data_IF_372511776060
#
_entry.id   IF_372511776060
#
_cell.length_a   1.000
_cell.length_b   1.000
_cell.length_c   1.000
_cell.angle_alpha   90.00
_cell.angle_beta   90.00
_cell.angle_gamma   90.00
#
_symmetry.space_group_name_H-M   'P 1'
#
loop_
_entity.id
_entity.type
_entity.pdbx_description
1 polymer ?
#
# COMPACT_ATOMS: atom_id res chain seq x y z
N UNK A 1 -24.18 26.10 -63.96
CA UNK A 1 -23.07 27.02 -63.32
C UNK A 1 -21.92 26.73 -62.96
N UNK A 2 -20.83 26.68 -63.64
CA UNK A 2 -19.23 26.36 -63.14
C UNK A 2 -19.42 24.74 -63.06
N UNK A 3 -18.57 24.44 -64.50
CA UNK A 3 -17.45 23.55 -64.84
C UNK A 3 -16.85 23.40 -63.83
N UNK A 4 -15.80 22.14 -64.02
CA UNK A 4 -15.07 21.59 -64.47
C UNK A 4 -14.18 20.79 -63.58
N UNK A 5 -14.33 19.79 -63.75
CA UNK A 5 -12.73 18.12 -63.68
C UNK A 5 -11.72 18.51 -65.07
N UNK A 6 -10.76 18.55 -64.39
CA UNK A 6 -9.64 17.81 -65.35
C UNK A 6 -8.11 17.74 -64.43
N UNK A 7 -8.07 16.68 -64.81
CA UNK A 7 -6.33 15.97 -64.37
C UNK A 7 -5.40 16.77 -65.47
N UNK A 8 -4.26 16.83 -64.88
CA UNK A 8 -2.75 16.66 -65.39
C UNK A 8 -1.61 16.19 -64.60
N UNK A 9 -1.24 14.72 -64.73
CA UNK A 9 -0.79 14.31 -65.73
C UNK A 9 1.16 14.69 -65.62
N UNK A 10 1.79 13.43 -65.35
CA UNK A 10 2.69 13.36 -65.63
C UNK A 10 4.49 14.10 -65.20
N UNK A 11 5.76 13.61 -64.67
CA UNK A 11 6.70 13.68 -65.11
C UNK A 11 7.38 12.19 -64.90
N UNK A 12 7.52 11.88 -65.19
CA UNK A 12 8.76 10.34 -65.33
C UNK A 12 10.02 10.87 -65.13
N UNK A 13 10.62 9.52 -64.49
CA UNK A 13 11.89 9.24 -64.21
C UNK A 13 12.01 7.64 -64.11
N UNK A 14 12.22 7.27 -64.32
CA UNK A 14 12.96 5.82 -63.99
C UNK A 14 14.26 5.54 -64.13
N UNK A 15 14.81 5.12 -62.86
CA UNK A 15 16.62 4.65 -63.22
C UNK A 15 16.78 3.86 -61.94
N UNK A 16 16.85 2.82 -62.08
CA UNK A 16 17.09 1.58 -61.39
C UNK A 16 18.55 1.63 -60.93
N UNK A 17 19.36 2.29 -59.85
CA UNK A 17 20.62 1.82 -59.41
C UNK A 17 20.93 1.22 -58.37
N UNK A 18 21.11 -0.35 -58.60
CA UNK A 18 21.54 -0.91 -57.73
C UNK A 18 22.58 -0.47 -56.82
N UNK A 19 22.53 -0.29 -55.63
CA UNK A 19 23.59 0.19 -54.66
C UNK A 19 23.23 -1.07 -53.96
N UNK A 20 24.91 -1.67 -53.50
CA UNK A 20 24.77 -2.83 -52.51
C UNK A 20 24.32 -1.79 -51.24
N UNK A 21 23.71 -2.42 -50.48
CA UNK A 21 23.19 -2.33 -48.46
C UNK A 21 24.60 -3.21 -48.09
N UNK A 22 25.82 -2.32 -48.08
CA UNK A 22 26.66 -2.36 -46.94
C UNK A 22 26.05 -2.12 -45.44
N UNK A 23 25.09 -2.66 -44.67
CA UNK A 23 24.83 -2.92 -43.38
C UNK A 23 25.78 -2.38 -42.77
N UNK A 24 26.57 -0.93 -43.09
CA UNK A 24 27.24 -0.62 -41.25
C UNK A 24 26.23 -0.66 -40.56
N UNK A 25 25.96 -1.70 -39.52
CA UNK A 25 25.26 -1.68 -38.37
C UNK A 25 26.11 -0.94 -37.44
N UNK A 26 26.21 0.79 -37.44
CA UNK A 26 26.60 1.73 -36.56
C UNK A 26 25.78 1.43 -35.19
N UNK A 27 26.16 0.25 -34.13
CA UNK A 27 25.21 0.35 -32.90
C UNK A 27 25.89 1.61 -32.54
N UNK A 28 25.22 2.76 -32.52
CA UNK A 28 25.41 3.30 -31.53
C UNK A 28 24.66 3.34 -30.27
N UNK A 29 25.66 3.30 -29.61
CA UNK A 29 25.40 2.93 -28.44
C UNK A 29 25.02 4.25 -28.00
N UNK A 30 23.34 4.61 -27.80
CA UNK A 30 22.82 5.45 -27.24
C UNK A 30 23.07 5.61 -25.75
N UNK A 31 24.68 6.54 -25.64
CA UNK A 31 25.14 7.29 -24.34
C UNK A 31 23.66 8.23 -23.71
N UNK A 32 23.07 7.39 -23.32
CA UNK A 32 21.82 8.52 -22.27
C UNK A 32 23.09 9.49 -22.10
N UNK A 33 21.96 10.46 -22.52
CA UNK A 33 22.76 11.88 -21.48
C UNK A 33 22.71 11.98 -20.33
N UNK A 34 23.29 12.07 -19.11
CA UNK A 34 23.05 12.12 -18.04
C UNK A 34 22.46 13.86 -17.82
N UNK A 35 21.05 13.44 -18.13
CA UNK A 35 19.83 14.41 -17.69
C UNK A 35 19.31 14.07 -16.08
N UNK A 36 19.34 14.23 -15.57
CA UNK A 36 19.01 13.62 -13.92
C UNK A 36 17.78 13.16 -14.00
N UNK A 37 18.01 11.49 -13.91
CA UNK A 37 17.18 10.60 -13.87
C UNK A 37 16.58 10.30 -12.39
N UNK A 38 15.71 11.12 -11.80
CA UNK A 38 14.41 10.89 -10.69
C UNK A 38 14.41 9.73 -10.72
N UNK A 39 14.17 8.96 -9.73
CA UNK A 39 13.52 7.96 -9.98
C UNK A 39 12.82 7.90 -8.53
N UNK A 40 11.38 8.56 -8.51
CA UNK A 40 10.73 8.57 -7.61
C UNK A 40 10.06 7.50 -7.33
N UNK A 41 9.49 6.92 -6.32
CA UNK A 41 8.26 6.10 -5.45
C UNK A 41 7.40 6.53 -5.09
N UNK A 42 6.33 6.07 -5.98
CA UNK A 42 5.02 6.86 -5.94
C UNK A 42 3.50 6.29 -5.43
N UNK A 43 2.69 6.28 -4.65
CA UNK A 43 1.65 5.60 -4.61
C UNK A 43 0.91 5.34 -5.93
N UNK A 44 0.70 4.22 -6.40
CA UNK A 44 -0.38 4.25 -7.79
C UNK A 44 -2.24 4.13 -7.45
N UNK A 45 -2.28 3.77 -6.46
CA UNK A 45 -3.44 3.00 -6.13
C UNK A 45 -3.60 2.47 -4.60
N UNK A 46 -4.80 2.56 -3.98
CA UNK A 46 -5.06 1.79 -2.85
C UNK A 46 -6.29 1.27 -2.76
N UNK A 47 -6.35 0.22 -1.91
CA UNK A 47 -7.63 -0.74 -2.36
C UNK A 47 -7.84 -0.84 -0.75
N UNK A 48 -8.97 -1.13 -0.43
CA UNK A 48 -9.45 -2.03 1.22
C UNK A 48 -9.25 -3.47 0.58
N UNK A 49 -8.62 -3.51 1.98
CA UNK A 49 -7.69 -5.25 1.99
C UNK A 49 -8.12 -6.09 3.74
N UNK A 50 -9.33 -5.54 4.02
CA UNK A 50 -10.08 -6.53 4.69
C UNK A 50 -9.33 -5.80 6.14
N UNK A 51 -9.70 -6.68 7.10
CA UNK A 51 -9.09 -6.89 8.86
C UNK A 51 -7.29 -7.57 9.00
N UNK A 52 -7.11 -6.68 9.54
CA UNK A 52 -5.85 -7.63 10.56
C UNK A 52 -5.96 -7.56 12.26
N UNK A 53 -5.98 -8.88 12.37
CA UNK A 53 -5.65 -8.97 13.58
C UNK A 53 -4.15 -9.00 14.19
N UNK A 54 -3.75 -7.86 15.57
CA UNK A 54 -2.81 -8.15 16.35
C UNK A 54 -2.74 -9.53 17.20
N UNK A 55 -1.91 -10.02 18.22
CA UNK A 55 -1.73 -11.36 18.73
C UNK A 55 -2.55 -10.69 20.48
N UNK A 56 -3.10 -11.70 20.63
CA UNK A 56 -3.63 -11.87 21.85
C UNK A 56 -2.97 -11.58 23.16
N UNK A 57 -3.34 -10.14 23.50
CA UNK A 57 -2.74 -9.79 24.98
C UNK A 57 -3.76 -10.17 25.89
N UNK A 58 -2.99 -10.58 27.50
CA UNK A 58 -3.62 -11.10 28.72
C UNK A 58 -3.71 -9.41 29.07
N UNK A 59 -5.25 -8.93 29.24
CA UNK A 59 -5.99 -7.73 29.89
C UNK A 59 -5.85 -8.13 31.87
N UNK A 60 -6.69 -8.79 32.16
CA UNK A 60 -6.87 -9.21 33.31
C UNK A 60 -7.01 -10.42 33.92
N UNK A 61 -6.93 -10.95 34.63
CA UNK A 61 -7.00 -12.54 35.68
C UNK A 61 -7.70 -12.18 37.10
N UNK A 62 -8.62 -13.13 37.37
CA UNK A 62 -9.02 -13.02 38.62
C UNK A 62 -10.09 -14.49 38.94
N UNK A 63 -9.77 -14.94 40.45
CA UNK A 63 -10.48 -15.97 40.78
C UNK A 63 -12.27 -15.52 40.38
N UNK A 64 -12.86 -16.41 39.89
CA UNK A 64 -13.98 -16.44 40.21
C UNK A 64 -15.42 -16.11 41.60
N UNK A 65 -16.53 -16.31 41.37
CA UNK A 65 -17.17 -16.44 42.69
C UNK A 65 -18.47 -16.14 42.38
N UNK A 66 -19.12 -16.12 43.73
CA UNK A 66 -20.81 -16.08 43.06
C UNK A 66 -20.92 -14.42 43.49
N UNK A 67 -21.72 -13.80 42.18
CA UNK A 67 -21.63 -12.08 41.79
C UNK A 67 -20.47 -11.47 41.38
N UNK A 68 -19.65 -12.30 41.26
CA UNK A 68 -18.16 -11.91 40.74
C UNK A 68 -18.22 -11.24 39.15
N UNK A 69 -17.74 -9.98 39.06
CA UNK A 69 -17.80 -9.33 37.91
C UNK A 69 -15.70 -9.25 37.53
N UNK A 70 -15.35 -9.82 36.60
CA UNK A 70 -13.96 -9.41 35.62
C UNK A 70 -14.00 -8.63 34.70
N UNK A 71 -13.26 -7.23 35.09
CA UNK A 71 -13.62 -6.03 34.50
C UNK A 71 -11.82 -5.55 33.85
N UNK A 72 -11.80 -5.46 32.71
CA UNK A 72 -11.08 -5.04 32.17
C UNK A 72 -10.92 -3.42 31.67
N UNK A 73 -10.28 -2.27 32.02
CA UNK A 73 -10.11 -1.18 31.76
C UNK A 73 -8.90 -0.33 31.75
N UNK A 74 -8.61 -0.69 30.90
CA UNK A 74 -7.18 0.12 30.46
C UNK A 74 -6.65 0.77 29.71
N UNK A 75 -5.89 2.07 29.87
CA UNK A 75 -5.32 2.61 29.17
C UNK A 75 -4.16 2.16 28.32
N UNK A 76 -4.50 1.94 26.67
CA UNK A 76 -3.37 1.37 25.72
C UNK A 76 -2.52 2.48 24.62
N UNK A 77 -1.15 2.41 24.48
CA UNK A 77 -1.29 3.18 23.42
C UNK A 77 -1.22 2.51 22.46
N UNK A 78 -1.49 2.68 21.20
CA UNK A 78 -1.70 1.73 19.97
C UNK A 78 -1.34 2.70 18.89
N UNK A 79 -1.28 2.57 17.80
CA UNK A 79 -0.43 3.60 16.36
C UNK A 79 -0.87 2.80 15.29
N UNK A 80 -1.07 3.19 14.48
CA UNK A 80 -1.41 3.22 12.74
C UNK A 80 0.08 2.35 12.29
N UNK A 81 0.06 1.27 11.72
CA UNK A 81 1.34 0.60 10.82
C UNK A 81 1.55 0.23 9.78
N UNK A 82 2.47 0.34 9.25
CA UNK A 82 2.98 -0.07 7.71
C UNK A 82 3.76 -1.52 7.93
N UNK A 83 3.24 -2.25 6.77
CA UNK A 83 3.30 -3.75 6.81
C UNK A 83 3.92 -3.91 5.46
N UNK A 84 4.82 -4.81 5.15
CA UNK A 84 5.49 -5.48 3.78
C UNK A 84 6.39 -4.08 3.07
N UNK A 85 6.24 -4.19 1.90
CA UNK A 85 7.58 -3.41 1.35
C UNK A 85 7.32 -1.99 1.20
N UNK A 86 7.64 -0.83 1.45
CA UNK A 86 7.00 0.56 1.56
C UNK A 86 8.52 1.03 1.03
N UNK A 87 8.07 1.64 -0.05
CA UNK A 87 9.11 2.09 -0.92
C UNK A 87 9.12 3.50 -1.40
N UNK A 88 8.26 4.24 -1.26
CA UNK A 88 7.86 5.63 -1.41
C UNK A 88 7.85 6.31 -0.15
N UNK A 89 7.95 7.57 -0.06
CA UNK A 89 8.02 8.28 0.94
C UNK A 89 7.21 8.56 1.81
N UNK A 90 7.11 8.57 2.95
CA UNK A 90 6.54 8.32 3.89
C UNK A 90 5.21 9.57 4.11
N UNK A 91 5.87 10.84 3.72
CA UNK A 91 4.79 11.41 3.47
C UNK A 91 3.64 11.64 2.67
N UNK A 92 4.20 10.61 1.79
CA UNK A 92 3.21 10.46 0.17
C UNK A 92 2.39 9.26 0.46
N UNK A 93 2.87 8.80 1.07
CA UNK A 93 2.03 7.01 2.15
C UNK A 93 0.99 7.76 2.51
N UNK A 94 1.42 8.33 3.88
CA UNK A 94 0.76 9.12 4.74
C UNK A 94 -0.95 9.61 4.34
N UNK A 95 -0.33 10.84 3.18
CA UNK A 95 -1.01 11.67 2.62
C UNK A 95 -2.16 10.47 1.43
N UNK A 96 -1.56 9.25 0.73
CA UNK A 96 -2.26 8.74 0.22
C UNK A 96 -3.14 7.41 1.49
N UNK A 97 -2.95 7.53 2.17
CA UNK A 97 -3.39 6.86 3.54
C UNK A 97 -4.75 7.94 3.79
N UNK A 98 -4.37 9.02 4.20
CA UNK A 98 -5.39 9.98 4.69
C UNK A 98 -5.31 9.77 6.38
N UNK A 99 -4.24 9.09 7.01
CA UNK A 99 -3.85 9.41 8.36
C UNK A 99 -2.16 9.02 8.54
N UNK A 100 -1.79 9.61 9.52
CA UNK A 100 -0.52 9.33 9.81
C UNK A 100 0.16 7.76 10.53
N UNK A 101 1.35 7.32 10.21
CA UNK A 101 1.12 6.11 10.63
C UNK A 101 2.63 6.03 11.29
N UNK A 102 3.13 7.33 11.99
CA UNK A 102 4.23 7.63 13.02
C UNK A 102 3.62 8.19 14.07
N UNK A 103 2.31 8.29 14.22
CA UNK A 103 1.99 8.67 15.98
C UNK A 103 1.22 7.76 16.74
N UNK A 104 1.32 7.51 17.63
CA UNK A 104 1.02 6.48 18.43
C UNK A 104 -0.43 7.66 19.28
N UNK A 105 -1.39 6.52 19.83
CA UNK A 105 -2.42 7.62 20.49
C UNK A 105 -2.77 6.20 21.41
N UNK A 106 -3.38 7.02 22.41
CA UNK A 106 -4.07 6.37 23.74
C UNK A 106 -5.41 5.68 23.39
N UNK A 107 -5.68 4.32 23.56
CA UNK A 107 -7.43 3.90 23.49
C UNK A 107 -7.40 2.94 24.91
N UNK A 108 -8.80 3.27 25.68
CA UNK A 108 -9.44 2.41 26.67
C UNK A 108 -9.60 1.05 26.25
N UNK A 109 -9.10 -0.30 26.45
CA UNK A 109 -9.21 -1.72 25.85
C UNK A 109 -10.81 -1.50 27.29
N UNK A 110 -11.39 -1.58 27.21
CA UNK A 110 -13.07 -2.00 28.05
C UNK A 110 -13.51 -3.38 27.59
N UNK A 111 -14.09 -3.81 28.83
CA UNK A 111 -14.62 -5.13 28.58
C UNK A 111 -15.15 -6.06 29.67
N UNK A 112 -16.06 -6.71 29.98
CA UNK A 112 -16.39 -6.83 30.93
C UNK A 112 -16.82 -8.58 31.10
N UNK A 113 -16.38 -9.37 31.83
CA UNK A 113 -17.55 -10.95 32.47
C UNK A 113 -18.06 -11.13 33.67
N UNK A 114 -18.85 -11.89 33.39
CA UNK A 114 -19.51 -12.59 34.91
C UNK A 114 -18.62 -13.61 35.12
N UNK A 115 -18.09 -13.70 36.18
CA UNK A 115 -17.18 -14.74 37.01
C UNK A 115 -17.70 -16.15 37.95
N UNK A 116 -18.74 -16.51 37.61
CA UNK A 116 -19.52 -16.68 38.92
C UNK A 116 -18.67 -18.03 39.36
N UNK A 117 -18.22 -19.00 39.04
CA UNK A 117 -17.41 -20.20 39.38
C UNK A 117 -15.88 -19.53 40.38
N UNK A 118 -16.25 -19.97 41.83
CA UNK A 118 -15.27 -19.66 42.69
C UNK A 118 -13.96 -20.80 42.71
N UNK A 119 -14.07 -21.70 41.69
CA UNK A 119 -13.45 -23.24 41.47
C UNK A 119 -12.58 -22.57 40.48
N UNK A 120 -12.98 -21.85 39.37
CA UNK A 120 -11.95 -21.33 37.99
C UNK A 120 -11.28 -20.07 38.42
N UNK A 121 -10.27 -19.42 37.41
CA UNK A 121 -9.71 -18.70 37.54
C UNK A 121 -10.03 -17.89 35.62
N UNK A 122 -10.57 -16.79 35.58
CA UNK A 122 -11.45 -16.06 34.83
C UNK A 122 -10.30 -15.44 34.22
N UNK A 123 -9.56 -15.31 33.06
CA UNK A 123 -9.18 -14.26 32.15
C UNK A 123 -9.77 -13.52 31.30
N UNK A 124 -9.82 -12.41 30.97
CA UNK A 124 -9.68 -11.57 29.68
C UNK A 124 -8.86 -11.19 29.23
N UNK A 125 -8.66 -11.47 27.64
CA UNK A 125 -7.64 -11.20 26.86
C UNK A 125 -8.31 -9.91 25.32
N UNK A 126 -7.30 -9.62 25.17
CA UNK A 126 -7.79 -8.50 24.36
C UNK A 126 -6.87 -8.34 23.14
N UNK A 127 -6.84 -8.02 21.61
CA UNK A 127 -5.82 -7.87 20.50
C UNK A 127 -6.27 -6.62 19.95
N UNK A 128 -5.09 -6.16 19.48
CA UNK A 128 -5.24 -5.09 18.05
C UNK A 128 -6.31 -5.22 17.41
N UNK A 129 -7.31 -4.73 16.52
CA UNK A 129 -7.62 -4.85 15.31
C UNK A 129 -7.81 -3.82 14.08
N UNK A 130 -7.53 -4.02 13.12
CA UNK A 130 -6.70 -2.62 11.98
C UNK A 130 -7.75 -3.41 10.48
N UNK A 131 -8.17 -2.01 10.13
CA UNK A 131 -8.15 -2.01 8.64
C UNK A 131 -7.08 -1.91 7.73
N UNK A 132 -7.35 -3.00 7.14
CA UNK A 132 -5.89 -2.83 6.30
C UNK A 132 -6.46 -1.99 4.92
N UNK A 133 -5.43 -1.26 4.54
CA UNK A 133 -5.04 -0.88 3.41
C UNK A 133 -4.19 -1.84 2.32
N UNK A 134 -4.20 -1.80 1.02
CA UNK A 134 -2.93 -2.23 0.18
C UNK A 134 -2.56 -1.09 -0.79
N UNK A 135 -1.35 -0.76 -0.80
CA UNK A 135 -0.69 0.17 -1.60
C UNK A 135 -0.12 -0.08 -2.63
N UNK A 136 -0.48 0.13 -3.69
CA UNK A 136 0.63 -0.40 -4.63
C UNK A 136 1.32 0.66 -5.37
N UNK A 137 3.08 0.38 -5.26
CA UNK A 137 3.72 1.16 -5.30
C UNK A 137 4.36 1.15 -6.56
N UNK A 138 4.59 2.11 -7.29
CA UNK A 138 5.51 2.08 -8.65
C UNK A 138 6.74 2.68 -8.81
N UNK A 139 7.63 2.34 -9.18
CA UNK A 139 9.30 2.94 -9.47
C UNK A 139 8.79 4.07 -10.61
N UNK A 140 8.74 5.66 -10.43
CA UNK A 140 8.93 6.03 -11.83
C UNK A 140 10.54 6.72 -12.55
N UNK A 141 10.05 6.18 -13.86
CA UNK A 141 11.38 7.03 -14.34
C UNK A 141 10.80 8.34 -15.46
N UNK A 142 11.73 9.51 -15.12
CA UNK A 142 12.13 10.40 -16.36
C UNK A 142 12.98 10.08 -17.04
N UNK A 143 12.72 9.55 -18.59
CA UNK A 143 13.37 9.58 -19.20
C UNK A 143 12.82 10.17 -20.81
N UNK A 144 13.75 11.08 -21.14
CA UNK A 144 13.58 12.00 -22.31
C UNK A 144 12.11 12.96 -22.14
N UNK A 145 11.67 13.15 -21.14
CA UNK A 145 10.29 13.57 -20.63
C UNK A 145 9.06 12.83 -20.67
N UNK A 146 9.61 11.56 -20.52
CA UNK A 146 8.45 10.65 -20.54
C UNK A 146 8.81 9.38 -19.24
N UNK A 147 7.58 9.41 -18.86
CA UNK A 147 7.40 8.51 -17.10
C UNK A 147 7.42 6.93 -18.09
N UNK A 148 8.27 6.33 -17.61
CA UNK A 148 8.49 5.06 -17.35
C UNK A 148 8.38 4.24 -16.16
N UNK A 149 7.24 3.43 -15.89
CA UNK A 149 7.42 2.65 -15.05
C UNK A 149 7.67 1.60 -14.53
N UNK A 150 8.84 0.75 -14.00
CA UNK A 150 9.82 -0.02 -14.37
C UNK A 150 9.41 -1.45 -13.08
N UNK A 151 9.44 -0.74 -11.90
CA UNK A 151 9.31 -1.79 -10.81
C UNK A 151 7.94 -1.41 -9.91
N UNK A 152 7.63 -2.39 -9.71
CA UNK A 152 6.38 -2.62 -9.05
C UNK A 152 6.15 -3.29 -7.45
N UNK A 153 5.65 -2.52 -6.03
CA UNK A 153 6.01 -3.17 -4.82
C UNK A 153 4.37 -2.84 -4.20
N UNK A 154 4.40 -3.51 -3.25
CA UNK A 154 2.98 -3.70 -2.63
C UNK A 154 3.60 -3.86 -1.25
N UNK A 155 2.62 -2.45 -0.45
CA UNK A 155 3.01 -2.47 1.07
C UNK A 155 1.06 -2.54 1.60
N UNK A 156 1.09 -1.91 2.61
CA UNK A 156 -0.19 -2.04 3.69
C UNK A 156 -0.46 -0.91 4.47
N UNK A 157 -0.81 -0.29 4.51
CA UNK A 157 -1.43 0.59 5.61
C UNK A 157 -2.30 -0.26 7.05
N UNK A 158 -1.70 -0.02 8.01
CA UNK A 158 -2.91 -0.97 8.96
C UNK A 158 -3.35 0.03 9.97
N UNK A 159 -4.73 0.71 9.82
CA UNK A 159 -5.37 1.97 10.12
C UNK A 159 -5.63 1.02 11.55
N UNK A 160 -5.68 1.41 12.52
CA UNK A 160 -6.31 1.09 14.31
C UNK A 160 -7.57 1.28 14.11
N UNK A 161 -8.77 -0.03 14.75
CA UNK A 161 -9.93 -0.32 14.60
C UNK A 161 -10.74 0.14 15.70
N UNK A 162 -10.43 -1.07 16.71
CA UNK A 162 -10.68 -1.12 17.74
C UNK A 162 -9.77 -2.53 18.53
N UNK A 163 -10.22 -2.73 19.66
CA UNK A 163 -9.71 -3.55 20.24
C UNK A 163 -10.67 -5.32 20.34
N UNK A 164 -10.60 -6.04 19.87
CA UNK A 164 -11.30 -7.36 19.74
C UNK A 164 -11.09 -7.77 21.07
N UNK A 165 -11.74 -8.96 21.90
CA UNK A 165 -11.84 -9.62 23.23
C UNK A 165 -12.33 -11.01 23.22
N UNK A 166 -11.55 -11.75 24.08
CA UNK A 166 -12.24 -12.80 24.46
C UNK A 166 -11.68 -13.40 26.09
N UNK A 167 -12.53 -14.55 26.64
CA UNK A 167 -11.88 -14.67 27.57
C UNK A 167 -11.53 -16.51 27.72
N UNK A 168 -11.00 -16.88 28.81
CA UNK A 168 -11.50 -18.29 29.04
C UNK A 168 -11.21 -18.48 30.64
N UNK A 169 -11.48 -19.44 30.93
CA UNK A 169 -11.98 -19.72 32.36
C UNK A 169 -11.55 -21.54 32.37
N UNK A 170 -10.39 -21.38 33.45
CA UNK A 170 -9.46 -22.69 34.12
C UNK A 170 -9.28 -23.02 35.08
#
# INVERSE_FOLDING_TARGET
MKNLLKKISMISCSLILSITMVATTSSASFAIPSSAAWSPWVVKSKAAAGTSYGDWKTGVSGRGGKGVTLSLSQARSVSNTLTGTIKANKSNVDASLGYTTSKSFTRTASYSISAPNKKKTYTIKYRNVYKRTKLNQERCFMINGKIVDTEKVVGYGNKFSHFDYTWTAK
#
